data_IF_150902177405
#
_entry.id   IF_150902177405
#
_cell.length_a   1.000
_cell.length_b   1.000
_cell.length_c   1.000
_cell.angle_alpha   90.00
_cell.angle_beta   90.00
_cell.angle_gamma   90.00
#
_symmetry.space_group_name_H-M   'P 1'
#
loop_
_entity.id
_entity.type
_entity.pdbx_description
1 polymer ?
#
# COMPACT_ATOMS: atom_id res chain seq x y z
N UNK A 1 13.97 -18.69 -15.32
CA UNK A 1 12.78 -18.14 -16.01
C UNK A 1 12.88 -16.54 -16.64
N UNK A 2 12.61 -16.27 -17.33
CA UNK A 2 12.15 -14.58 -18.00
C UNK A 2 10.87 -14.37 -17.34
N UNK A 3 10.80 -12.78 -16.71
CA UNK A 3 10.12 -12.59 -16.04
C UNK A 3 8.99 -12.17 -16.98
N UNK A 4 7.41 -12.83 -16.69
CA UNK A 4 6.53 -12.18 -17.06
C UNK A 4 5.39 -11.01 -16.08
N UNK A 5 5.46 -10.02 -16.42
CA UNK A 5 4.48 -9.24 -15.26
C UNK A 5 3.01 -9.45 -15.57
N UNK A 6 2.44 -9.96 -14.36
CA UNK A 6 0.86 -9.82 -14.57
C UNK A 6 0.43 -8.56 -14.83
N UNK A 7 -0.95 -7.90 -15.28
CA UNK A 7 -1.42 -6.50 -16.05
C UNK A 7 -1.02 -5.49 -14.87
N UNK A 8 -0.58 -4.56 -15.13
CA UNK A 8 -0.34 -3.42 -14.23
C UNK A 8 -1.41 -2.92 -13.41
N UNK A 9 -2.61 -3.13 -14.23
CA UNK A 9 -3.90 -2.48 -13.41
C UNK A 9 -4.95 -3.22 -13.00
N UNK A 10 -5.49 -3.53 -12.34
CA UNK A 10 -6.70 -4.50 -12.15
C UNK A 10 -7.96 -3.71 -12.63
N UNK A 11 -8.41 -3.41 -13.61
CA UNK A 11 -10.00 -3.03 -14.27
C UNK A 11 -10.77 -3.82 -14.36
N UNK A 12 -10.56 -4.87 -14.42
CA UNK A 12 -12.04 -5.23 -14.67
C UNK A 12 -12.36 -5.93 -13.21
N UNK A 13 -13.79 -5.67 -13.50
CA UNK A 13 -14.79 -5.70 -12.08
C UNK A 13 -15.00 -6.99 -11.33
N UNK A 14 -14.55 -8.60 -12.17
CA UNK A 14 -14.92 -9.26 -12.01
C UNK A 14 -13.47 -10.03 -10.84
N UNK A 15 -12.33 -9.08 -10.88
CA UNK A 15 -10.92 -8.92 -10.72
C UNK A 15 -10.94 -8.39 -9.76
N UNK A 16 -11.64 -6.98 -9.10
CA UNK A 16 -11.57 -6.36 -8.02
C UNK A 16 -12.89 -6.76 -7.07
N UNK A 17 -13.27 -7.87 -7.43
CA UNK A 17 -14.53 -8.63 -6.50
C UNK A 17 -14.10 -9.82 -6.35
N UNK A 18 -13.19 -10.73 -7.01
CA UNK A 18 -12.50 -11.79 -6.55
C UNK A 18 -11.65 -11.42 -5.58
N UNK A 19 -10.82 -10.12 -5.86
CA UNK A 19 -9.75 -9.85 -5.23
C UNK A 19 -9.81 -9.41 -3.70
N UNK A 20 -11.61 -8.66 -3.51
CA UNK A 20 -11.77 -7.98 -2.45
C UNK A 20 -12.48 -9.10 -1.78
N UNK A 21 -12.91 -10.00 -2.13
CA UNK A 21 -13.84 -11.50 -1.34
C UNK A 21 -12.31 -12.17 -0.75
N UNK A 22 -11.12 -12.11 -1.39
CA UNK A 22 -9.94 -12.95 -0.89
C UNK A 22 -9.40 -13.28 0.71
N UNK A 23 -9.66 -13.79 1.46
CA UNK A 23 -8.87 -13.15 3.24
C UNK A 23 -7.39 -13.35 2.67
N UNK A 24 -7.15 -12.07 2.88
CA UNK A 24 -5.51 -12.11 2.79
C UNK A 24 -4.98 -11.79 4.35
N UNK A 25 -5.97 -11.64 5.17
CA UNK A 25 -6.03 -11.40 6.79
C UNK A 25 -4.20 -11.73 7.44
N UNK A 26 -4.13 -13.18 7.38
CA UNK A 26 -3.38 -13.46 7.92
C UNK A 26 -2.06 -12.32 7.81
N UNK A 27 -1.54 -12.77 6.19
CA UNK A 27 -0.03 -11.87 5.39
C UNK A 27 -0.30 -10.54 5.78
N UNK A 28 -1.45 -9.77 6.16
CA UNK A 28 -1.79 -8.19 6.20
C UNK A 28 -1.64 -7.99 8.00
N UNK A 29 -1.38 -9.02 8.47
CA UNK A 29 -1.39 -8.49 10.07
C UNK A 29 0.34 -9.23 10.20
N UNK A 30 0.39 -9.66 9.51
CA UNK A 30 2.61 -9.80 9.56
C UNK A 30 2.72 -8.66 9.39
N UNK A 31 2.36 -8.08 8.09
CA UNK A 31 3.13 -6.83 7.57
C UNK A 31 3.12 -6.19 8.66
N UNK A 32 1.73 -5.18 9.48
CA UNK A 32 1.40 -4.66 10.50
C UNK A 32 2.55 -4.92 11.74
N UNK A 33 2.59 -5.73 11.80
CA UNK A 33 3.22 -6.59 13.13
C UNK A 33 4.69 -6.21 13.10
N UNK A 34 5.57 -6.51 11.64
CA UNK A 34 6.66 -6.35 11.37
C UNK A 34 7.09 -4.70 11.54
N UNK A 35 5.92 -3.86 11.30
CA UNK A 35 5.87 -2.42 10.97
C UNK A 35 6.42 -2.19 12.57
N UNK A 36 5.31 -2.22 13.23
CA UNK A 36 5.15 -1.92 14.63
C UNK A 36 6.29 -2.86 15.27
N UNK A 37 6.89 -3.41 14.97
CA UNK A 37 7.76 -4.11 15.82
C UNK A 37 9.10 -3.18 15.56
N UNK A 38 9.64 -2.97 14.25
CA UNK A 38 10.46 -1.92 13.52
C UNK A 38 10.39 -0.47 14.44
N UNK A 39 8.74 0.23 14.47
CA UNK A 39 8.92 1.62 14.81
C UNK A 39 9.01 1.18 16.43
N UNK A 40 8.69 0.55 17.25
CA UNK A 40 9.07 -0.29 18.64
C UNK A 40 10.36 -0.52 19.29
N UNK A 41 11.06 -1.09 18.50
CA UNK A 41 12.42 -1.41 18.15
C UNK A 41 13.19 0.08 18.31
N UNK A 42 12.95 0.92 17.72
CA UNK A 42 13.38 2.01 16.69
C UNK A 42 13.39 3.20 18.08
N UNK A 43 12.43 2.91 18.72
CA UNK A 43 11.95 4.20 19.85
C UNK A 43 10.92 5.54 18.80
N UNK A 44 10.65 4.92 17.82
CA UNK A 44 9.95 5.81 16.73
C UNK A 44 8.13 5.99 17.08
N UNK A 45 7.64 6.87 17.00
CA UNK A 45 6.37 6.89 17.49
C UNK A 45 5.44 8.40 16.22
N UNK A 46 4.65 7.65 15.43
CA UNK A 46 3.98 8.56 14.89
C UNK A 46 2.61 9.02 15.12
N UNK A 47 2.90 10.58 14.61
CA UNK A 47 2.01 11.68 15.19
C UNK A 47 1.37 12.37 14.14
N UNK A 48 0.47 13.71 14.45
CA UNK A 48 -0.09 14.33 13.58
C UNK A 48 0.67 14.78 12.10
N UNK A 49 1.76 14.91 12.36
CA UNK A 49 2.45 15.71 11.25
C UNK A 49 2.85 14.21 10.51
N UNK A 50 2.94 13.32 10.75
CA UNK A 50 3.51 12.08 9.89
C UNK A 50 2.38 11.32 9.07
N UNK A 51 3.13 11.36 7.41
CA UNK A 51 2.22 10.59 6.48
C UNK A 51 2.53 9.16 6.22
N UNK A 52 2.09 8.53 6.39
CA UNK A 52 1.68 6.79 5.89
C UNK A 52 1.46 6.91 4.30
N UNK A 53 2.01 5.98 3.71
CA UNK A 53 1.49 5.95 2.21
C UNK A 53 1.83 4.83 2.08
N UNK A 54 0.39 3.85 1.36
CA UNK A 54 0.61 2.72 1.19
C UNK A 54 0.23 2.70 -0.74
N UNK A 55 1.48 2.39 -1.29
CA UNK A 55 1.22 2.59 -2.56
C UNK A 55 1.17 1.15 -3.19
N UNK A 56 -0.08 0.87 -3.87
CA UNK A 56 -0.34 0.31 -4.41
C UNK A 56 -1.58 -0.67 -3.59
N UNK A 57 -2.18 0.39 -3.04
CA UNK A 57 -3.29 0.16 -1.90
C UNK A 57 -4.75 -0.90 -2.61
N UNK A 58 -4.82 -1.31 -3.86
CA UNK A 58 -5.74 -1.82 -4.03
C UNK A 58 -7.35 -1.78 -3.29
N UNK A 59 -7.71 -2.50 -3.10
CA UNK A 59 -9.09 -2.48 -2.24
C UNK A 59 -9.32 -1.66 -0.83
N UNK A 60 -7.88 -1.04 -0.38
CA UNK A 60 -7.67 -0.50 1.02
C UNK A 60 -7.08 -1.32 2.38
N UNK A 61 -7.41 -2.95 1.95
CA UNK A 61 -7.10 -3.74 3.12
C UNK A 61 -6.00 -3.17 4.39
N UNK A 62 -4.81 -2.89 3.59
CA UNK A 62 -3.70 -2.72 4.50
C UNK A 62 -3.85 -1.37 4.89
N UNK A 63 -4.45 0.20 3.67
CA UNK A 63 -4.19 1.26 4.04
C UNK A 63 -5.61 1.39 5.55
N UNK A 64 -6.59 0.34 5.96
CA UNK A 64 -7.49 0.31 7.22
C UNK A 64 -6.93 0.13 8.23
N UNK A 65 -5.31 -1.30 7.83
CA UNK A 65 -5.51 -1.40 9.43
C UNK A 65 -3.92 -0.29 9.74
N UNK A 66 -3.23 0.00 8.83
CA UNK A 66 -2.57 1.14 8.91
C UNK A 66 -3.07 2.39 9.78
N UNK A 67 -4.64 2.72 9.40
CA UNK A 67 -5.21 3.98 9.93
C UNK A 67 -5.70 3.90 11.26
N UNK A 68 -6.38 2.27 11.31
CA UNK A 68 -6.30 1.66 12.92
C UNK A 68 -5.14 1.47 14.02
N UNK A 69 -4.53 1.79 13.32
CA UNK A 69 -2.89 0.84 13.73
C UNK A 69 -1.99 2.15 14.33
N UNK A 70 -2.40 3.67 13.54
CA UNK A 70 -1.66 4.92 13.95
C UNK A 70 -2.70 5.92 13.76
N UNK A 71 -3.52 6.09 14.59
CA UNK A 71 -5.19 6.70 14.59
C UNK A 71 -4.63 8.33 14.84
N UNK A 72 -2.94 8.90 14.89
CA UNK A 72 -2.52 10.13 14.93
C UNK A 72 -2.18 10.73 13.45
N UNK A 73 -1.41 9.78 13.18
CA UNK A 73 -0.79 9.42 11.71
C UNK A 73 -1.74 9.73 10.68
N UNK A 74 -1.45 10.46 9.64
CA UNK A 74 -2.61 10.44 8.58
C UNK A 74 -1.79 9.08 7.33
N UNK A 75 -2.90 8.63 6.69
CA UNK A 75 -2.89 7.47 5.89
C UNK A 75 -3.49 8.17 4.52
N UNK A 76 -2.31 7.85 3.55
CA UNK A 76 -3.08 7.63 2.00
C UNK A 76 -3.00 5.99 1.25
N UNK A 77 -3.88 5.79 1.06
CA UNK A 77 -3.66 4.64 -0.03
C UNK A 77 -3.69 5.05 -1.34
N UNK A 78 -2.35 4.63 -2.40
CA UNK A 78 -2.63 5.02 -3.50
C UNK A 78 -2.76 3.85 -4.49
N UNK A 79 -3.39 4.03 -5.34
CA UNK A 79 -3.67 2.96 -6.27
C UNK A 79 -4.06 3.21 -7.87
N UNK A 80 -3.60 2.85 -8.82
CA UNK A 80 -3.84 3.38 -10.32
C UNK A 80 -5.10 2.69 -11.04
N UNK A 81 -5.71 1.90 -9.65
CA UNK A 81 -6.97 1.35 -10.79
C UNK A 81 -8.37 2.15 -10.09
N UNK A 82 -9.10 2.43 -10.94
CA UNK A 82 -10.58 3.71 -10.06
C UNK A 82 -11.43 2.48 -9.76
N UNK A 83 -11.31 1.39 -10.13
CA UNK A 83 -12.18 0.33 -9.06
C UNK A 83 -11.93 -0.36 -8.09
N UNK A 84 -10.46 -0.49 -8.03
CA UNK A 84 -10.02 -0.63 -6.58
C UNK A 84 -10.14 0.33 -5.76
N UNK A 85 -9.66 1.82 -6.10
CA UNK A 85 -10.15 2.88 -5.26
C UNK A 85 -11.66 3.26 -4.74
N UNK A 86 -12.78 2.88 -5.94
CA UNK A 86 -14.07 2.97 -5.69
C UNK A 86 -14.80 2.07 -4.69
N UNK A 87 -13.69 0.68 -4.75
CA UNK A 87 -14.17 -0.19 -3.30
C UNK A 87 -13.51 0.08 -1.94
N UNK A 88 -12.17 0.88 -2.25
CA UNK A 88 -11.67 1.17 -1.03
C UNK A 88 -12.44 2.61 -0.39
N UNK A 89 -12.99 3.28 -1.38
CA UNK A 89 -13.63 4.80 -1.13
C UNK A 89 -15.27 4.10 -0.51
N UNK A 90 -15.93 3.20 -1.03
CA UNK A 90 -16.79 2.43 -0.56
C UNK A 90 -17.03 1.94 1.06
N UNK A 91 -15.78 1.23 1.38
CA UNK A 91 -15.52 0.84 2.81
C UNK A 91 -15.15 1.85 3.43
N UNK A 92 -14.40 2.80 3.66
CA UNK A 92 -14.50 3.98 4.19
C UNK A 92 -15.01 4.52 4.57
N UNK A 93 -16.36 5.11 3.39
CA UNK A 93 -17.35 5.97 3.59
C UNK A 93 -18.63 5.24 5.08
N UNK A 94 -18.44 3.77 4.96
CA UNK A 94 -18.74 3.53 5.97
C UNK A 94 -18.35 3.22 7.56
N UNK A 95 -16.99 3.15 7.85
CA UNK A 95 -16.30 3.37 8.76
C UNK A 95 -16.65 4.95 8.48
N UNK A 96 -16.77 5.95 8.58
CA UNK A 96 -16.60 7.31 8.45
C UNK A 96 -17.86 7.73 9.38
N UNK A 97 -19.27 6.85 9.01
CA UNK A 97 -20.46 7.02 9.60
C UNK A 97 -20.23 6.71 10.93
N UNK A 98 -19.62 5.44 10.61
CA UNK A 98 -19.41 5.24 12.69
C UNK A 98 -18.15 5.30 13.39
N UNK A 99 -17.77 6.86 12.72
CA UNK A 99 -16.58 8.19 13.31
C UNK A 99 -15.37 7.19 13.23
N UNK A 100 -15.09 6.47 12.49
CA UNK A 100 -14.00 5.66 11.74
C UNK A 100 -13.19 6.05 11.20
N UNK A 101 -11.74 5.95 11.36
CA UNK A 101 -10.68 6.05 10.22
C UNK A 101 -10.79 7.70 9.24
N UNK A 102 -10.99 8.57 10.26
CA UNK A 102 -10.91 9.75 10.14
C UNK A 102 -9.86 10.01 9.25
N UNK A 103 -8.59 9.79 9.35
CA UNK A 103 -7.18 9.56 8.82
C UNK A 103 -6.83 9.14 8.18
N UNK A 104 -7.86 8.43 7.29
CA UNK A 104 -7.53 7.46 6.36
C UNK A 104 -8.05 8.17 4.82
N UNK A 105 -7.20 8.79 3.44
CA UNK A 105 -7.60 9.06 2.68
C UNK A 105 -7.01 8.02 1.21
N UNK A 106 -7.66 8.03 0.37
CA UNK A 106 -7.33 7.65 -0.95
C UNK A 106 -7.45 8.61 -2.07
N UNK A 107 -6.22 8.22 -2.89
CA UNK A 107 -5.86 8.52 -4.08
C UNK A 107 -5.86 7.77 -5.53
N UNK A 108 -6.71 7.88 -6.87
CA UNK A 108 -6.19 7.42 -7.84
C UNK A 108 -5.18 7.98 -8.21
N UNK A 109 -4.24 7.33 -8.77
CA UNK A 109 -3.35 7.83 -9.53
C UNK A 109 -1.69 6.52 -9.68
N UNK A 110 -1.55 6.83 -11.21
CA UNK A 110 -0.16 5.83 -11.63
C UNK A 110 0.96 6.59 -10.43
N UNK A 111 1.67 5.38 -10.24
CA UNK A 111 3.14 5.75 -9.69
C UNK A 111 3.62 6.62 -10.29
N UNK A 112 4.10 6.55 -11.34
CA UNK A 112 4.57 7.57 -12.12
C UNK A 112 4.53 9.46 -12.14
N UNK A 113 3.28 8.91 -11.70
CA UNK A 113 3.13 10.70 -11.48
C UNK A 113 2.35 11.17 -10.40
N UNK A 114 2.67 10.55 -9.17
CA UNK A 114 2.76 11.05 -7.90
C UNK A 114 3.29 12.21 -7.42
N UNK A 115 2.91 13.09 -6.46
CA UNK A 115 3.10 14.25 -6.61
C UNK A 115 2.46 14.80 -4.83
N UNK A 116 3.09 13.77 -3.86
CA UNK A 116 2.25 13.95 -2.23
C UNK A 116 2.39 15.53 -1.77
N UNK A 117 3.79 16.32 -1.93
CA UNK A 117 3.76 17.64 -1.68
C UNK A 117 2.65 18.33 -1.43
N UNK A 118 2.09 18.61 -2.87
CA UNK A 118 0.98 19.43 -3.15
C UNK A 118 -0.19 18.85 -2.91
N UNK A 119 -0.54 17.75 -2.33
CA UNK A 119 -1.79 17.32 -1.74
C UNK A 119 -1.61 17.36 -0.32
N UNK A 120 -0.33 17.26 0.35
CA UNK A 120 0.23 16.78 1.84
C UNK A 120 1.03 17.99 2.03
N UNK A 121 1.23 19.24 1.63
CA UNK A 121 2.32 20.62 1.94
C UNK A 121 2.95 20.21 3.08
N UNK A 122 2.09 20.58 4.31
CA UNK A 122 2.66 20.30 6.00
C UNK A 122 2.90 18.88 6.43
N UNK A 123 3.12 17.83 5.81
CA UNK A 123 3.04 16.42 6.52
C UNK A 123 4.20 15.81 5.76
N UNK A 124 4.97 15.06 6.91
CA UNK A 124 6.19 14.68 6.74
C UNK A 124 6.09 12.97 6.17
N UNK A 125 6.53 12.76 4.89
CA UNK A 125 6.40 11.22 4.68
C UNK A 125 7.27 10.35 5.59
N UNK A 126 6.88 9.73 6.62
CA UNK A 126 7.43 8.84 7.81
C UNK A 126 7.19 7.20 7.12
N UNK A 127 6.44 6.95 6.89
CA UNK A 127 6.14 5.26 6.45
C UNK A 127 6.05 5.06 5.32
N UNK A 128 6.48 4.65 4.04
CA UNK A 128 6.33 4.11 2.62
C UNK A 128 6.12 2.58 2.77
N UNK A 129 4.61 2.15 2.51
CA UNK A 129 4.55 0.89 2.77
C UNK A 129 3.73 0.08 1.03
N UNK A 130 4.17 -0.75 0.47
CA UNK A 130 3.55 -1.72 -0.60
C UNK A 130 3.88 -3.35 -0.35
N UNK A 131 2.40 -4.00 -0.48
CA UNK A 131 2.37 -5.12 -0.38
C UNK A 131 1.77 -6.04 -1.79
N UNK A 132 2.26 -6.65 -2.28
CA UNK A 132 2.03 -7.52 -3.67
C UNK A 132 2.06 -6.11 -4.46
N UNK A 133 2.45 -5.52 -4.69
CA UNK A 133 2.69 -4.10 -6.03
C UNK A 133 3.54 -4.55 -7.24
N UNK A 134 4.93 -5.08 -6.45
CA UNK A 134 5.80 -4.87 -7.75
C UNK A 134 5.89 -5.98 -8.71
N UNK A 135 5.17 -7.06 -8.28
CA UNK A 135 4.79 -8.24 -9.40
C UNK A 135 4.01 -7.59 -10.63
N UNK A 136 3.34 -6.71 -10.46
CA UNK A 136 2.64 -6.13 -11.29
C UNK A 136 3.61 -5.09 -12.65
N UNK A 137 4.48 -4.48 -11.68
CA UNK A 137 4.74 -3.89 -12.33
C UNK A 137 5.89 -3.99 -13.81
N UNK A 138 5.83 -3.52 -14.55
CA UNK A 138 6.63 -3.80 -16.06
C UNK A 138 7.97 -3.66 -15.44
N UNK A 139 8.07 -2.26 -15.34
CA UNK A 139 9.61 -1.64 -15.64
C UNK A 139 9.65 -1.33 -13.67
N UNK A 140 10.78 -2.02 -13.32
CA UNK A 140 11.23 -2.07 -11.71
C UNK A 140 11.86 -0.47 -11.34
N UNK A 141 12.39 0.00 -12.71
CA UNK A 141 12.48 1.27 -12.29
C UNK A 141 11.81 2.45 -12.63
N UNK A 142 10.96 1.85 -12.98
CA UNK A 142 9.56 3.31 -11.98
C UNK A 142 9.05 3.06 -10.95
N UNK A 143 9.10 2.07 -10.48
CA UNK A 143 8.93 1.54 -8.59
C UNK A 143 9.85 2.21 -8.25
N UNK A 144 11.43 1.77 -8.27
CA UNK A 144 12.51 2.51 -7.89
C UNK A 144 12.58 4.22 -7.44
N UNK A 145 12.41 4.69 -8.82
CA UNK A 145 12.04 6.24 -9.14
C UNK A 145 11.27 7.01 -8.20
N UNK A 146 9.74 6.19 -8.28
CA UNK A 146 8.78 6.87 -7.15
C UNK A 146 9.21 6.59 -5.95
N UNK A 147 9.85 5.48 -5.76
CA UNK A 147 10.00 5.33 -4.23
C UNK A 147 11.13 6.60 -3.91
N UNK A 148 12.05 6.49 -4.37
CA UNK A 148 13.51 7.88 -4.35
C UNK A 148 12.62 9.36 -4.71
N UNK A 149 11.70 9.16 -5.47
CA UNK A 149 11.11 10.73 -5.55
C UNK A 149 10.31 10.90 -4.33
N UNK A 150 9.43 9.69 -3.58
CA UNK A 150 8.45 10.16 -2.37
C UNK A 150 9.39 10.19 -1.05
N UNK A 151 10.44 9.20 -0.93
CA UNK A 151 11.51 9.09 0.34
C UNK A 151 12.43 10.31 0.09
N UNK A 152 12.58 10.63 1.55
CA UNK A 152 13.86 11.13 2.07
C UNK A 152 14.16 10.36 3.40
N UNK A 153 15.61 11.07 3.59
CA UNK A 153 16.89 10.13 4.64
C UNK A 153 16.16 9.47 6.21
N UNK A 154 15.12 10.07 5.62
CA UNK A 154 14.08 9.62 7.41
C UNK A 154 12.37 9.07 7.15
N UNK A 155 12.48 8.67 5.90
CA UNK A 155 11.02 7.70 5.31
C UNK A 155 11.82 6.40 5.56
N UNK A 156 10.86 5.50 6.53
CA UNK A 156 11.03 4.00 6.24
C UNK A 156 10.45 3.26 5.17
N UNK A 157 11.07 2.56 4.94
CA UNK A 157 10.31 1.95 3.52
C UNK A 157 10.03 0.50 4.20
N UNK A 158 9.06 -0.23 3.87
CA UNK A 158 8.43 -1.29 4.21
C UNK A 158 7.51 -2.36 2.41
N UNK A 159 8.65 -3.42 2.04
CA UNK A 159 8.19 -3.49 0.79
C UNK A 159 7.87 -5.17 1.04
N UNK A 160 6.80 -5.52 0.39
CA UNK A 160 6.65 -6.76 0.69
C UNK A 160 5.64 -7.55 -0.58
N UNK A 161 6.30 -8.98 -1.39
CA UNK A 161 5.85 -8.52 -2.54
C UNK A 161 6.06 -10.59 -2.52
N UNK A 162 5.30 -11.07 -3.49
CA UNK A 162 5.29 -12.88 -3.66
C UNK A 162 7.08 -13.37 -4.16
N UNK A 163 7.10 -14.15 -3.27
CA UNK A 163 8.40 -14.89 -3.59
C UNK A 163 8.54 -15.33 -4.91
N UNK A 164 9.15 -15.21 -5.66
CA UNK A 164 9.61 -15.94 -7.13
C UNK A 164 10.20 -17.09 -6.88
N UNK A 165 9.85 -18.09 -7.67
CA UNK A 165 10.15 -19.48 -7.76
C UNK A 165 11.64 -19.57 -8.39
N UNK A 166 12.57 -19.98 -8.01
CA UNK A 166 14.00 -20.25 -8.63
C UNK A 166 13.68 -20.77 -9.72
N UNK A 167 13.11 -21.68 -10.28
CA UNK A 167 13.34 -22.63 -11.60
C UNK A 167 11.70 -23.22 -11.61
N UNK A 168 11.63 -23.68 -12.75
CA UNK A 168 9.91 -24.61 -12.77
C UNK A 168 9.88 -26.20 -12.09
N UNK A 169 10.97 -26.45 -11.18
CA UNK A 169 10.55 -27.33 -10.03
C UNK A 169 10.02 -26.57 -8.97
N UNK A 170 10.71 -25.44 -8.30
CA UNK A 170 10.40 -24.55 -7.29
C UNK A 170 8.74 -24.18 -7.71
N UNK A 171 8.57 -23.65 -8.95
CA UNK A 171 7.21 -23.19 -8.84
C UNK A 171 6.18 -24.67 -9.02
N UNK A 172 6.50 -25.76 -8.96
CA UNK A 172 5.57 -26.48 -9.19
C UNK A 172 5.13 -27.26 -7.34
N UNK A 173 6.35 -26.61 -6.58
CA UNK A 173 6.05 -26.88 -4.96
C UNK A 173 5.33 -25.41 -3.92
N UNK A 174 4.60 -24.42 -4.99
CA UNK A 174 4.27 -23.59 -4.48
C UNK A 174 2.57 -24.01 -4.95
#
# INVERSE_FOLDING_TARGET
>A
MKRIAEPELMEKEEQVISYSEADFSEGENNLINQISYYLLKNDISLCEKDLIVDLGCGPGNISEKLSIKWPKANVVGIDGSKNMISKAEFKRKNYLKQNKLKNLHYICADIKNIELSEIFPEKKLSLLVSNSLIHHITHLDDFFKCIKKLSNKFTINFHKDLKRPIDEKAALEL
#
